data_IF_155052885971
#
_entry.id   IF_155052885971
#
_cell.length_a   1.000
_cell.length_b   1.000
_cell.length_c   1.000
_cell.angle_alpha   90.00
_cell.angle_beta   90.00
_cell.angle_gamma   90.00
#
_symmetry.space_group_name_H-M   'P 1'
#
loop_
_entity.id
_entity.type
_entity.pdbx_description
1 polymer ?
#
# COMPACT_ATOMS: atom_id res chain seq x y z
N UNK A 1 8.00 -8.73 -14.60
CA UNK A 1 7.66 -9.44 -13.38
C UNK A 1 6.41 -8.28 -13.03
N UNK A 2 5.48 -9.14 -12.48
CA UNK A 2 4.39 -8.49 -12.20
C UNK A 2 4.04 -8.76 -10.69
N UNK A 3 2.82 -8.02 -10.26
CA UNK A 3 2.19 -7.73 -8.92
C UNK A 3 0.83 -6.83 -8.91
N UNK A 4 0.09 -8.17 -8.31
CA UNK A 4 -1.40 -7.18 -7.95
C UNK A 4 -1.19 -6.53 -7.22
N UNK A 5 -1.50 -5.07 -7.27
CA UNK A 5 -1.13 -4.02 -5.80
C UNK A 5 -1.89 -3.34 -5.31
N UNK A 6 -2.78 -3.07 -4.39
CA UNK A 6 -3.62 -1.96 -3.67
C UNK A 6 -3.26 -0.80 -3.05
N UNK A 7 -3.48 -0.01 -4.11
CA UNK A 7 -3.38 1.82 -4.01
C UNK A 7 -4.81 2.26 -2.65
N UNK A 8 -4.11 2.67 -1.78
CA UNK A 8 -5.39 3.22 -1.10
C UNK A 8 -5.01 4.53 -0.61
N UNK A 9 -5.48 6.19 -0.75
CA UNK A 9 -5.41 6.68 -0.81
C UNK A 9 -6.22 7.86 -1.02
N UNK A 10 -6.76 9.14 0.12
CA UNK A 10 -8.25 9.89 -0.12
C UNK A 10 -7.47 10.80 -1.07
N UNK A 11 -6.38 11.35 -1.45
CA UNK A 11 -6.03 11.80 -2.53
C UNK A 11 -5.77 11.24 -4.01
N UNK A 12 -7.87 11.40 -4.92
CA UNK A 12 -7.89 10.57 -5.57
C UNK A 12 -6.83 10.77 -6.85
N UNK A 13 -6.17 12.18 -6.98
CA UNK A 13 -5.26 12.51 -7.80
C UNK A 13 -3.96 12.05 -7.99
N UNK A 14 -3.47 11.84 -6.78
CA UNK A 14 -2.09 11.00 -6.29
C UNK A 14 -2.72 9.39 -6.38
N UNK A 15 -3.46 8.99 -5.77
CA UNK A 15 -3.83 7.42 -5.90
C UNK A 15 -3.77 6.99 -7.44
N UNK A 16 -4.73 7.70 -8.18
CA UNK A 16 -4.70 7.03 -9.70
C UNK A 16 -3.33 7.66 -10.78
N UNK A 17 -2.65 8.63 -10.43
CA UNK A 17 -1.45 8.85 -10.65
C UNK A 17 -0.44 7.69 -10.55
N UNK A 18 -0.22 7.37 -9.52
CA UNK A 18 0.72 6.36 -8.46
C UNK A 18 -0.23 4.81 -9.50
N UNK A 19 -1.08 4.29 -9.25
CA UNK A 19 -2.04 3.92 -10.36
C UNK A 19 -1.57 3.17 -11.81
N UNK A 20 -1.50 4.34 -12.43
CA UNK A 20 -1.19 4.50 -13.61
C UNK A 20 -0.06 4.56 -14.09
N UNK A 21 1.27 4.89 -13.01
CA UNK A 21 2.82 4.61 -13.50
C UNK A 21 2.97 3.01 -12.73
N UNK A 22 2.18 3.01 -11.99
CA UNK A 22 2.73 1.35 -11.90
C UNK A 22 2.02 0.47 -12.61
N UNK A 23 0.74 0.46 -13.41
CA UNK A 23 0.47 0.02 -14.08
C UNK A 23 1.28 0.05 -16.29
N UNK A 24 2.02 0.73 -16.12
CA UNK A 24 2.99 0.77 -17.46
C UNK A 24 4.32 0.69 -17.41
N UNK A 25 4.07 -0.26 -15.41
CA UNK A 25 5.07 -1.12 -15.47
C UNK A 25 5.21 -2.57 -15.56
N UNK A 26 3.91 -2.72 -15.73
CA UNK A 26 3.39 -4.29 -15.84
C UNK A 26 2.91 -4.54 -14.62
N UNK A 27 2.34 -3.99 -14.01
CA UNK A 27 1.51 -4.13 -12.60
C UNK A 27 0.17 -4.04 -12.71
N UNK A 28 -0.92 -4.79 -12.22
CA UNK A 28 -2.46 -4.58 -11.95
C UNK A 28 -2.10 -4.15 -11.27
N UNK A 29 -3.14 -3.52 -10.76
CA UNK A 29 -3.25 -2.09 -10.09
C UNK A 29 -4.67 -1.62 -9.60
N UNK A 30 -5.32 -1.99 -8.36
CA UNK A 30 -6.62 -1.97 -7.93
C UNK A 30 -7.12 -0.38 -7.46
N UNK A 31 -6.96 0.56 -7.21
CA UNK A 31 -7.42 2.18 -7.04
C UNK A 31 -8.50 2.12 -5.79
N UNK A 32 -8.27 2.20 -4.13
CA UNK A 32 -9.01 2.87 -3.71
C UNK A 32 -8.72 4.19 -2.96
N UNK A 33 -10.41 5.26 -2.50
CA UNK A 33 -9.88 6.48 -2.36
C UNK A 33 -10.27 6.04 -0.86
N UNK A 34 -10.36 4.98 -0.13
CA UNK A 34 -11.10 4.93 1.70
C UNK A 34 -10.39 3.74 1.96
N UNK A 35 -10.60 3.83 3.38
CA UNK A 35 -10.22 2.84 4.50
C UNK A 35 -10.82 1.71 4.82
N UNK A 36 -12.06 1.63 4.14
CA UNK A 36 -13.19 0.71 3.70
C UNK A 36 -13.36 0.36 2.85
N UNK A 37 -12.91 1.08 1.71
CA UNK A 37 -13.11 0.73 0.10
C UNK A 37 -11.49 -0.47 0.07
N UNK A 38 -10.61 0.08 0.65
CA UNK A 38 -9.57 -0.33 0.42
C UNK A 38 -9.82 -2.18 1.40
N UNK A 39 -10.51 -2.16 2.09
CA UNK A 39 -10.63 -3.63 2.51
C UNK A 39 -11.39 -4.43 1.96
N UNK A 40 -12.48 -4.13 1.66
CA UNK A 40 -13.73 -4.28 0.73
C UNK A 40 -12.57 -4.89 -0.45
N UNK A 41 -12.07 -3.70 -1.26
CA UNK A 41 -11.27 -4.45 -2.75
C UNK A 41 -10.30 -5.48 -2.47
N UNK A 42 -9.28 -5.56 -1.19
CA UNK A 42 -8.57 -6.24 -0.52
C UNK A 42 -9.07 -8.11 -0.54
N UNK A 43 -10.15 -8.35 0.17
CA UNK A 43 -10.97 -9.04 0.06
C UNK A 43 -11.25 -9.87 -1.42
N UNK A 44 -12.08 -9.05 -2.56
CA UNK A 44 -12.22 -9.27 -3.59
C UNK A 44 -11.26 -9.70 -4.42
N UNK A 45 -10.10 -8.86 -4.50
CA UNK A 45 -9.09 -9.06 -5.43
C UNK A 45 -7.41 -9.91 -4.77
N UNK A 46 -7.26 -9.81 -3.52
CA UNK A 46 -6.49 -10.53 -3.19
C UNK A 46 -4.95 -10.04 -3.31
N UNK A 47 -4.59 -8.72 -2.83
CA UNK A 47 -3.98 -7.99 -3.68
C UNK A 47 -2.02 -8.45 -3.12
N UNK A 48 -1.15 -8.84 -3.67
CA UNK A 48 0.19 -9.11 -3.19
C UNK A 48 1.35 -8.17 -2.40
N UNK A 49 0.57 -6.48 -2.70
CA UNK A 49 0.83 -5.71 -2.16
C UNK A 49 -0.11 -4.62 -2.25
N UNK A 50 0.28 -4.17 -1.15
CA UNK A 50 -0.60 -3.23 -0.25
C UNK A 50 0.03 -1.63 0.26
N UNK A 51 -0.28 -0.64 -0.83
CA UNK A 51 0.11 0.99 -0.64
C UNK A 51 -0.89 1.53 0.01
N UNK A 52 -0.62 2.06 1.32
CA UNK A 52 -1.65 2.46 2.45
C UNK A 52 -1.36 4.18 2.97
N UNK A 53 -2.05 5.19 2.33
CA UNK A 53 -2.17 6.36 3.14
C UNK A 53 -2.67 6.08 4.22
N UNK A 54 -1.52 7.00 5.32
CA UNK A 54 -1.99 6.62 6.73
C UNK A 54 -3.15 8.00 7.10
N UNK A 55 -3.35 8.90 6.58
CA UNK A 55 -3.78 10.16 6.95
C UNK A 55 -5.60 9.99 6.17
N UNK A 56 -6.14 8.81 5.70
CA UNK A 56 -7.58 8.61 5.48
C UNK A 56 -8.70 9.10 6.40
N UNK A 57 -9.51 9.73 6.33
CA UNK A 57 -10.78 10.24 7.23
C UNK A 57 -11.30 9.43 7.85
N UNK A 58 -11.82 7.99 7.18
CA UNK A 58 -13.06 7.58 7.74
C UNK A 58 -11.96 5.92 8.71
N UNK A 59 -11.36 5.82 7.93
CA UNK A 59 -10.06 4.71 8.65
C UNK A 59 -8.50 4.75 8.45
N UNK A 60 -8.23 5.21 9.53
CA UNK A 60 -6.10 5.52 9.21
C UNK A 60 -5.56 4.13 8.61
N UNK A 61 -4.82 4.72 7.88
CA UNK A 61 -3.72 3.00 7.56
C UNK A 61 -3.23 2.23 8.12
N UNK A 62 -3.10 2.84 9.77
CA UNK A 62 -2.73 2.00 10.73
C UNK A 62 -3.53 0.96 10.57
N UNK A 63 -5.02 1.54 11.45
CA UNK A 63 -6.44 0.27 11.18
C UNK A 63 -6.45 -0.16 9.86
N UNK A 64 -6.29 0.26 9.14
CA UNK A 64 -6.82 -0.70 7.69
C UNK A 64 -5.64 -1.90 7.73
N UNK A 65 -4.28 -1.48 8.14
CA UNK A 65 -3.34 -2.66 8.00
C UNK A 65 -3.66 -3.37 9.07
N UNK A 66 -4.08 -3.39 10.10
CA UNK A 66 -3.92 -4.29 11.36
C UNK A 66 -5.46 -5.17 11.20
N UNK A 67 -6.49 -4.72 10.57
CA UNK A 67 -7.78 -5.00 9.94
C UNK A 67 -7.29 -6.36 8.89
N UNK A 68 -6.45 -5.99 8.30
CA UNK A 68 -6.09 -6.65 6.69
C UNK A 68 -5.13 -7.47 7.52
N UNK A 69 -4.15 -7.71 8.50
CA UNK A 69 -3.08 -8.81 8.93
C UNK A 69 -3.77 -9.62 9.46
N UNK A 70 -5.25 -9.60 10.14
CA UNK A 70 -5.88 -10.37 10.83
C UNK A 70 -7.00 -11.30 9.21
N UNK A 71 -7.11 -10.91 8.43
CA UNK A 71 -7.83 -11.42 7.19
C UNK A 71 -6.42 -12.21 6.32
N UNK A 72 -6.72 -13.81 5.72
CA UNK A 72 -5.99 -14.40 4.97
C UNK A 72 -5.37 -13.84 3.73
N UNK A 73 -6.15 -12.91 3.34
CA UNK A 73 -5.71 -11.84 2.27
C UNK A 73 -4.58 -11.07 2.58
N UNK A 74 -4.36 -10.92 3.51
CA UNK A 74 -3.55 -9.84 4.14
C UNK A 74 -2.29 -10.69 5.00
N UNK A 75 -2.62 -11.33 5.59
CA UNK A 75 -1.62 -11.69 6.42
C UNK A 75 0.02 -11.98 5.63
N UNK A 76 -0.05 -12.22 4.34
CA UNK A 76 1.31 -12.23 3.56
C UNK A 76 1.35 -11.10 2.57
N UNK A 77 0.14 -10.52 2.45
CA UNK A 77 0.70 -9.13 1.52
C UNK A 77 1.68 -8.13 2.15
N UNK A 78 2.82 -7.51 1.04
CA UNK A 78 3.43 -6.94 1.76
C UNK A 78 3.20 -5.53 1.77
N UNK A 79 3.30 -4.59 2.79
CA UNK A 79 2.40 -3.41 3.50
C UNK A 79 3.64 -2.31 3.25
N UNK A 80 2.95 -1.50 2.27
CA UNK A 80 3.93 0.02 2.49
C UNK A 80 2.96 1.37 2.84
N UNK A 81 3.64 1.58 3.79
CA UNK A 81 2.83 2.91 4.37
C UNK A 81 3.55 4.05 3.82
N UNK A 82 2.37 5.38 3.82
CA UNK A 82 2.50 6.53 2.78
C UNK A 82 2.14 7.35 3.93
N UNK A 83 3.09 8.08 4.23
CA UNK A 83 2.98 9.43 5.17
C UNK A 83 3.34 10.88 4.78
N UNK A 84 2.21 11.67 5.42
CA UNK A 84 2.44 12.80 4.82
C UNK A 84 3.74 13.64 5.75
N UNK A 85 4.13 14.95 5.55
CA UNK A 85 5.23 15.77 6.19
C UNK A 85 4.34 16.18 7.38
N UNK A 86 5.06 15.73 8.57
CA UNK A 86 4.49 16.20 10.26
C UNK A 86 4.10 14.90 10.60
N UNK A 87 3.67 13.90 10.01
CA UNK A 87 3.19 12.79 10.45
C UNK A 87 4.85 11.29 10.32
N UNK A 88 5.55 11.64 10.24
CA UNK A 88 6.76 10.83 9.68
C UNK A 88 6.87 10.37 11.08
N UNK A 89 7.32 10.04 12.18
CA UNK A 89 8.25 10.03 12.62
C UNK A 89 7.93 8.64 13.68
N UNK A 90 6.66 8.12 13.25
CA UNK A 90 5.45 6.84 14.10
C UNK A 90 6.29 5.94 13.02
N UNK A 91 7.54 5.65 12.92
CA UNK A 91 7.86 4.28 11.98
C UNK A 91 7.80 3.03 12.96
N UNK A 92 7.90 3.03 14.61
CA UNK A 92 7.44 1.79 15.39
C UNK A 92 5.80 1.88 15.30
N UNK A 93 4.74 2.71 14.49
CA UNK A 93 3.73 2.06 14.67
C UNK A 93 3.25 1.88 13.99
N UNK A 94 4.20 2.28 12.75
CA UNK A 94 3.93 1.49 11.17
C UNK A 94 4.30 0.02 11.41
N UNK A 95 5.45 -0.02 11.95
CA UNK A 95 5.37 -1.51 12.14
C UNK A 95 4.36 -2.76 12.97
N UNK A 96 4.06 -1.76 13.96
CA UNK A 96 3.21 -2.37 14.83
C UNK A 96 2.49 -3.14 13.89
N UNK A 97 1.67 -1.93 13.44
CA UNK A 97 0.29 -2.33 12.62
C UNK A 97 0.30 -2.94 11.45
N UNK A 98 1.57 -3.97 11.46
CA UNK A 98 1.81 -4.67 10.31
C UNK A 98 2.67 -4.10 9.18
N UNK A 99 3.08 -3.43 9.01
CA UNK A 99 3.60 -2.63 7.92
C UNK A 99 5.07 -3.23 7.57
N UNK A 100 5.50 -3.39 6.42
CA UNK A 100 6.78 -3.84 5.80
C UNK A 100 7.81 -2.53 5.82
N UNK A 101 6.76 -1.39 5.16
CA UNK A 101 8.03 -0.29 5.09
C UNK A 101 6.63 1.15 5.30
N UNK A 102 7.70 1.97 4.62
CA UNK A 102 7.24 3.57 4.91
C UNK A 102 7.66 4.50 4.32
N UNK A 103 7.04 5.11 3.44
CA UNK A 103 7.93 6.02 2.67
C UNK A 103 7.00 7.52 3.00
N UNK A 104 7.70 8.23 2.88
CA UNK A 104 7.60 9.87 2.97
C UNK A 104 7.30 10.38 2.15
N UNK A 105 5.80 11.31 1.90
CA UNK A 105 5.44 11.67 0.77
C UNK A 105 6.19 13.03 0.14
N UNK A 106 6.00 13.21 -0.89
CA UNK A 106 5.77 12.84 -2.29
C UNK A 106 6.95 11.71 -2.47
N UNK A 107 5.72 10.99 -2.80
CA UNK A 107 6.54 9.14 -3.28
C UNK A 107 7.06 9.09 -4.74
N UNK A 108 8.00 9.22 -4.88
CA UNK A 108 8.37 8.73 -6.46
C UNK A 108 8.09 7.08 -6.67
N UNK A 109 7.51 7.08 -7.82
CA UNK A 109 7.21 5.96 -8.82
C UNK A 109 8.64 4.96 -8.66
N UNK A 110 9.13 5.51 -9.48
CA UNK A 110 10.42 4.40 -9.10
C UNK A 110 11.13 4.33 -8.10
N UNK A 111 10.79 4.64 -6.95
CA UNK A 111 11.81 4.07 -5.84
C UNK A 111 10.27 3.00 -5.40
N UNK A 112 9.03 2.81 -5.41
CA UNK A 112 8.06 1.88 -5.36
C UNK A 112 8.61 0.55 -6.44
N UNK A 113 8.99 0.93 -7.29
CA UNK A 113 8.69 -0.43 -8.44
C UNK A 113 10.39 -0.95 -8.02
N UNK A 114 11.31 0.14 -7.62
CA UNK A 114 12.96 -0.92 -6.71
C UNK A 114 12.34 -1.66 -5.62
N UNK A 115 11.64 -1.27 -5.06
CA UNK A 115 10.75 -1.99 -3.70
C UNK A 115 10.72 -3.08 -4.39
N UNK A 116 9.33 -3.06 -4.83
CA UNK A 116 8.58 -4.39 -5.59
C UNK A 116 9.56 -5.07 -6.13
N UNK A 117 10.21 -4.82 -7.02
CA UNK A 117 11.53 -6.23 -7.64
C UNK A 117 12.21 -6.30 -6.49
N UNK A 118 12.45 -5.99 -5.92
CA UNK A 118 13.49 -6.61 -4.42
C UNK A 118 12.69 -7.51 -3.96
N UNK A 119 11.11 -7.04 -3.68
CA UNK A 119 10.83 -8.12 -2.73
C UNK A 119 10.24 -8.96 -3.71
N UNK A 120 9.46 -9.34 -5.20
CA UNK A 120 9.37 -9.86 -5.88
C UNK A 120 10.77 -11.08 -5.93
N UNK A 121 11.75 -10.77 -6.29
CA UNK A 121 13.09 -11.47 -6.24
C UNK A 121 13.27 -12.14 -4.82
N UNK A 122 13.12 -11.35 -4.02
CA UNK A 122 12.98 -12.34 -2.74
C UNK A 122 11.86 -13.79 -2.80
N UNK A 123 10.58 -13.11 -3.20
CA UNK A 123 9.84 -13.99 -3.04
C UNK A 123 9.99 -15.59 -4.21
N UNK A 124 10.92 -15.28 -4.93
CA UNK A 124 10.88 -16.54 -6.08
C UNK A 124 11.81 -17.56 -5.74
N UNK A 125 12.94 -16.61 -4.84
CA UNK A 125 13.78 -17.71 -4.21
C UNK A 125 13.33 -18.71 -2.86
#
# INVERSE_FOLDING_TARGET
MHARILIADDNRDAADTMGMLLELGGHEVIVAHSGNQALELGRQCRPDVVILDIGMPDMNGYEVARTARNEDWGKSAYMIALTGWGQADDKERARMAGFDRHLTKPVDPDLVEEILKGHLVGKRS
#
